data_IF_430038049032
#
_entry.id   IF_430038049032
#
_cell.length_a   1.000
_cell.length_b   1.000
_cell.length_c   1.000
_cell.angle_alpha   90.00
_cell.angle_beta   90.00
_cell.angle_gamma   90.00
#
_symmetry.space_group_name_H-M   'P 1'
#
loop_
_entity.id
_entity.type
_entity.pdbx_description
1 polymer ?
#
# COMPACT_ATOMS: atom_id res chain seq x y z
N UNK A 1 -3.56 21.10 -47.76
CA UNK A 1 -2.59 19.94 -46.41
C UNK A 1 -3.90 20.16 -45.38
N UNK A 2 -4.55 20.77 -45.13
CA UNK A 2 -5.83 21.16 -43.87
C UNK A 2 -6.95 20.23 -44.11
N UNK A 3 -7.37 19.89 -45.28
CA UNK A 3 -8.63 18.48 -45.57
C UNK A 3 -8.06 17.41 -45.32
N UNK A 4 -6.48 16.79 -45.60
CA UNK A 4 -5.76 15.72 -44.98
C UNK A 4 -5.79 15.21 -43.90
N UNK A 5 -5.92 16.57 -43.30
CA UNK A 5 -5.53 15.99 -41.63
C UNK A 5 -7.02 16.10 -41.30
N UNK A 6 -8.22 16.89 -41.70
CA UNK A 6 -9.36 16.35 -41.19
C UNK A 6 -9.90 15.42 -41.85
N UNK A 7 -9.44 14.74 -42.84
CA UNK A 7 -10.07 13.63 -43.00
C UNK A 7 -9.22 12.12 -42.05
N UNK A 8 -8.19 12.53 -42.28
CA UNK A 8 -7.37 11.44 -41.18
C UNK A 8 -8.26 11.33 -39.50
N UNK A 9 -8.08 12.57 -38.94
CA UNK A 9 -8.89 12.68 -37.53
C UNK A 9 -10.34 12.58 -37.35
N UNK A 10 -11.51 12.70 -38.73
CA UNK A 10 -12.53 11.60 -38.82
C UNK A 10 -12.20 10.24 -38.73
N UNK A 11 -11.29 9.83 -39.33
CA UNK A 11 -11.09 7.93 -39.79
C UNK A 11 -10.61 7.72 -38.45
N UNK A 12 -9.63 8.42 -37.41
CA UNK A 12 -9.66 7.77 -35.93
C UNK A 12 -10.43 7.68 -34.97
N UNK A 13 -11.31 9.21 -35.18
CA UNK A 13 -12.48 9.47 -34.41
C UNK A 13 -13.44 8.14 -34.61
N UNK A 14 -13.99 7.61 -35.87
CA UNK A 14 -14.56 6.59 -36.25
C UNK A 14 -13.87 5.20 -35.89
N UNK A 15 -12.60 4.98 -35.44
CA UNK A 15 -11.85 4.19 -35.43
C UNK A 15 -12.27 3.74 -33.90
N UNK A 16 -11.91 4.92 -33.37
CA UNK A 16 -12.05 4.77 -31.54
C UNK A 16 -13.48 4.71 -31.67
N UNK A 17 -14.43 5.56 -31.72
CA UNK A 17 -15.73 4.78 -31.90
C UNK A 17 -15.99 3.77 -31.92
N UNK A 18 -15.79 2.83 -32.89
CA UNK A 18 -15.62 1.06 -32.92
C UNK A 18 -15.08 0.45 -31.99
N UNK A 19 -13.96 0.77 -31.91
CA UNK A 19 -13.29 -0.12 -30.59
C UNK A 19 -13.93 0.27 -29.42
N UNK A 20 -13.89 1.15 -29.20
CA UNK A 20 -14.95 1.89 -27.54
C UNK A 20 -16.42 1.05 -27.68
N UNK A 21 -17.14 0.47 -28.24
CA UNK A 21 -18.65 -0.16 -28.99
C UNK A 21 -18.27 -1.72 -28.66
N UNK A 22 -17.22 -2.15 -29.53
CA UNK A 22 -16.88 -3.35 -29.65
C UNK A 22 -16.58 -3.91 -27.57
N UNK A 23 -15.37 -2.54 -27.06
CA UNK A 23 -15.64 -2.60 -25.65
C UNK A 23 -16.53 -2.89 -24.61
N UNK A 24 -17.51 -1.90 -25.21
CA UNK A 24 -18.55 -1.80 -24.28
C UNK A 24 -19.46 -2.83 -24.41
N UNK A 25 -20.06 -4.00 -25.76
CA UNK A 25 -20.73 -4.96 -26.07
C UNK A 25 -19.75 -6.38 -25.52
N UNK A 26 -18.80 -6.23 -25.05
CA UNK A 26 -17.46 -7.42 -24.25
C UNK A 26 -17.82 -7.04 -22.82
N UNK A 27 -17.84 -5.56 -22.28
CA UNK A 27 -18.21 -5.65 -20.90
C UNK A 27 -19.61 -5.87 -20.48
N UNK A 28 -20.46 -5.13 -21.07
CA UNK A 28 -21.82 -6.09 -21.20
C UNK A 28 -21.77 -7.14 -21.32
N UNK A 29 -21.75 -8.12 -22.08
CA UNK A 29 -21.66 -9.62 -21.80
C UNK A 29 -20.55 -10.36 -21.25
N UNK A 30 -19.75 -9.74 -20.01
CA UNK A 30 -19.48 -10.11 -19.19
C UNK A 30 -19.80 -10.68 -18.12
N UNK A 31 -21.05 -8.64 -17.66
CA UNK A 31 -21.58 -7.80 -16.62
C UNK A 31 -23.10 -9.11 -16.74
N UNK A 32 -23.49 -8.69 -18.06
CA UNK A 32 -24.58 -10.04 -18.22
C UNK A 32 -24.42 -11.16 -18.01
N UNK A 33 -23.19 -11.91 -18.16
CA UNK A 33 -22.60 -13.10 -17.78
C UNK A 33 -23.05 -13.08 -15.74
N UNK A 34 -21.85 -12.23 -15.69
CA UNK A 34 -21.64 -12.21 -13.61
C UNK A 34 -23.29 -12.06 -13.56
N UNK A 35 -23.72 -11.16 -13.96
CA UNK A 35 -25.84 -11.37 -13.01
C UNK A 35 -26.52 -12.76 -13.10
N UNK A 36 -26.10 -13.44 -14.43
CA UNK A 36 -26.72 -14.26 -14.87
C UNK A 36 -25.94 -15.17 -13.98
N UNK A 37 -24.50 -15.50 -13.60
CA UNK A 37 -24.05 -16.05 -12.01
C UNK A 37 -24.10 -16.03 -10.85
N UNK A 38 -24.38 -14.46 -10.77
CA UNK A 38 -25.02 -14.47 -9.35
C UNK A 38 -26.19 -14.98 -8.71
N UNK A 39 -27.51 -15.91 -9.64
CA UNK A 39 -28.40 -16.45 -9.21
C UNK A 39 -28.45 -17.74 -9.08
N UNK A 40 -26.95 -18.30 -9.38
CA UNK A 40 -26.75 -19.84 -9.19
C UNK A 40 -25.11 -20.01 -8.52
N UNK A 41 -24.72 -19.61 -7.72
CA UNK A 41 -23.73 -19.76 -7.08
C UNK A 41 -23.69 -21.16 -6.72
N UNK A 42 -23.69 -22.07 -6.92
CA UNK A 42 -23.65 -23.48 -6.77
C UNK A 42 -21.63 -23.57 -6.56
N UNK A 43 -21.34 -23.83 -5.07
CA UNK A 43 -19.96 -23.89 -4.19
C UNK A 43 -19.38 -24.51 -5.95
N UNK A 44 -19.36 -25.41 -5.97
CA UNK A 44 -18.53 -26.63 -7.26
C UNK A 44 -18.24 -25.41 -8.58
N UNK A 45 -19.13 -24.59 -8.95
CA UNK A 45 -18.85 -23.33 -10.25
C UNK A 45 -17.39 -22.44 -9.85
N UNK A 46 -17.94 -22.23 -8.22
CA UNK A 46 -16.26 -21.23 -8.03
C UNK A 46 -15.31 -21.62 -7.88
N UNK A 47 -15.15 -23.18 -7.26
CA UNK A 47 -13.66 -23.72 -7.27
C UNK A 47 -13.33 -24.27 -8.69
N UNK A 48 -14.35 -24.57 -9.71
CA UNK A 48 -13.80 -24.74 -10.73
C UNK A 48 -12.99 -23.19 -11.82
N UNK A 49 -14.06 -22.36 -11.59
CA UNK A 49 -13.43 -21.10 -11.72
C UNK A 49 -12.13 -20.56 -11.07
N UNK A 50 -12.08 -20.48 -10.09
CA UNK A 50 -10.76 -20.40 -9.06
C UNK A 50 -9.56 -21.33 -9.71
N UNK A 51 -9.99 -22.60 -9.69
CA UNK A 51 -8.69 -23.69 -11.05
C UNK A 51 -8.83 -23.10 -11.76
N UNK A 52 -9.59 -22.88 -12.88
CA UNK A 52 -9.19 -21.79 -14.27
C UNK A 52 -8.69 -20.75 -14.35
N UNK A 53 -8.72 -19.71 -13.09
CA UNK A 53 -8.54 -18.81 -13.26
C UNK A 53 -6.41 -18.97 -12.52
N UNK A 54 -6.33 -20.18 -11.90
CA UNK A 54 -5.13 -20.72 -11.38
C UNK A 54 -4.27 -21.28 -12.44
N UNK A 55 -4.93 -22.20 -13.15
CA UNK A 55 -4.17 -22.55 -14.41
C UNK A 55 -4.01 -21.50 -15.45
N UNK A 56 -4.81 -20.25 -15.54
CA UNK A 56 -4.26 -19.22 -16.25
C UNK A 56 -3.52 -18.63 -15.45
N UNK A 57 -2.94 -18.28 -14.42
CA UNK A 57 -2.18 -17.60 -14.03
C UNK A 57 -0.90 -18.52 -13.76
N UNK A 58 -0.57 -19.54 -14.20
CA UNK A 58 0.58 -20.93 -14.71
C UNK A 58 1.08 -20.77 -15.66
N UNK A 59 0.33 -20.53 -16.84
CA UNK A 59 0.97 -20.48 -18.50
C UNK A 59 1.33 -18.97 -18.53
N UNK A 60 1.15 -17.72 -18.12
CA UNK A 60 1.99 -16.77 -18.24
C UNK A 60 3.18 -17.14 -17.52
N UNK A 61 4.50 -16.31 -18.14
CA UNK A 61 5.46 -15.89 -17.51
C UNK A 61 4.99 -14.86 -16.45
N UNK A 62 4.21 -15.00 -15.72
CA UNK A 62 3.72 -13.57 -14.61
C UNK A 62 4.95 -14.52 -13.37
N UNK A 63 5.42 -13.24 -13.43
CA UNK A 63 6.42 -13.27 -11.89
C UNK A 63 5.41 -13.42 -10.95
N UNK A 64 6.18 -15.26 -10.36
CA UNK A 64 5.71 -15.74 -9.38
C UNK A 64 5.09 -14.78 -8.26
N UNK A 65 3.98 -14.37 -7.74
CA UNK A 65 3.92 -13.48 -6.36
C UNK A 65 4.31 -14.67 -5.18
N UNK A 66 5.23 -14.05 -4.68
CA UNK A 66 5.37 -14.75 -3.52
C UNK A 66 5.29 -14.14 -2.03
N UNK A 67 4.28 -13.08 -1.88
CA UNK A 67 3.42 -12.74 -0.50
C UNK A 67 3.52 -13.22 0.06
N UNK A 68 2.30 -14.36 -0.17
CA UNK A 68 2.03 -15.37 0.39
C UNK A 68 2.80 -16.60 0.86
N UNK A 69 3.81 -16.39 0.54
CA UNK A 69 4.70 -17.51 1.12
C UNK A 69 4.98 -17.90 2.34
N UNK A 70 4.79 -18.77 3.18
CA UNK A 70 5.02 -18.33 4.61
C UNK A 70 6.15 -17.93 5.26
N UNK A 71 7.46 -17.74 4.57
CA UNK A 71 8.26 -16.76 5.37
C UNK A 71 7.87 -15.51 5.37
N UNK A 72 7.19 -15.46 4.27
CA UNK A 72 6.68 -13.62 4.33
C UNK A 72 5.97 -13.36 4.48
N UNK A 73 4.63 -13.98 4.71
CA UNK A 73 3.49 -13.81 5.95
C UNK A 73 3.93 -13.92 7.12
N UNK A 74 4.66 -14.84 8.06
CA UNK A 74 5.38 -14.74 9.11
C UNK A 74 6.00 -13.41 9.67
N UNK A 75 7.01 -12.85 8.66
CA UNK A 75 7.74 -11.91 8.43
C UNK A 75 6.71 -10.62 8.49
N UNK A 76 6.07 -10.52 8.06
CA UNK A 76 4.68 -8.82 7.64
C UNK A 76 4.74 -9.62 9.35
N UNK A 77 3.25 -10.33 9.92
CA UNK A 77 2.82 -10.30 11.10
C UNK A 77 3.20 -10.94 12.13
N UNK A 78 4.75 -11.11 11.98
CA UNK A 78 5.27 -11.34 13.63
C UNK A 78 4.84 -10.80 14.69
N UNK A 79 4.04 -9.60 14.56
CA UNK A 79 3.80 -8.66 15.48
C UNK A 79 2.33 -8.14 15.34
N UNK A 80 1.23 -9.10 14.85
CA UNK A 80 0.41 -8.48 14.64
C UNK A 80 -0.50 -8.31 16.08
N UNK A 81 -0.46 -9.03 17.10
CA UNK A 81 -0.74 -8.84 18.33
C UNK A 81 -0.85 -8.10 18.96
N UNK A 82 0.46 -7.37 19.31
CA UNK A 82 1.22 -6.22 19.73
C UNK A 82 1.37 -4.91 19.22
N UNK A 83 1.17 -5.00 17.51
CA UNK A 83 1.74 -3.98 16.92
C UNK A 83 0.69 -3.16 15.47
N UNK A 84 0.44 -2.23 15.42
CA UNK A 84 -0.15 -1.72 14.28
C UNK A 84 0.58 -1.95 12.94
N UNK A 85 0.60 -2.20 12.37
CA UNK A 85 1.46 -3.22 10.98
C UNK A 85 0.71 -2.22 9.97
N UNK A 86 1.76 -1.65 9.00
CA UNK A 86 1.52 -0.89 7.92
C UNK A 86 2.38 -1.16 6.72
N UNK A 87 2.10 -1.17 5.59
CA UNK A 87 2.60 -1.73 4.22
C UNK A 87 2.91 -0.62 3.42
N UNK A 88 4.32 0.08 2.69
CA UNK A 88 4.42 1.25 1.68
C UNK A 88 5.00 0.11 0.38
N UNK A 89 4.31 0.34 -0.39
CA UNK A 89 5.10 0.02 -1.91
C UNK A 89 5.57 0.75 -2.44
N UNK A 90 6.77 0.29 -3.19
CA UNK A 90 7.65 1.14 -3.76
C UNK A 90 8.53 0.43 -5.30
N UNK A 91 8.59 1.08 -6.12
CA UNK A 91 9.13 -0.06 -7.32
C UNK A 91 10.99 -0.42 -7.39
N UNK A 92 11.37 0.69 -6.76
CA UNK A 92 13.19 0.74 -6.59
C UNK A 92 13.52 0.32 -5.38
N UNK A 93 14.44 -0.46 -5.73
CA UNK A 93 15.03 -1.08 -4.20
C UNK A 93 16.17 0.01 -3.70
N UNK A 94 16.86 0.87 -4.36
CA UNK A 94 17.10 2.44 -3.69
C UNK A 94 16.27 3.43 -2.57
N UNK A 95 14.87 3.19 -3.19
CA UNK A 95 14.11 4.27 -2.58
C UNK A 95 13.43 3.34 -1.29
N UNK A 96 13.68 1.87 -1.31
CA UNK A 96 13.51 1.09 -0.04
C UNK A 96 14.44 0.98 0.60
N UNK A 97 15.81 1.25 0.28
CA UNK A 97 16.74 1.20 1.05
C UNK A 97 17.31 2.49 1.93
N UNK A 98 16.51 3.66 0.88
CA UNK A 98 16.71 4.78 2.24
C UNK A 98 15.67 5.23 2.91
N UNK A 99 14.52 4.53 2.87
CA UNK A 99 13.45 4.60 4.33
C UNK A 99 13.85 3.40 5.06
N UNK A 100 14.40 2.35 4.61
CA UNK A 100 15.33 1.55 5.61
C UNK A 100 16.45 2.01 6.87
N UNK A 101 16.90 3.11 5.63
CA UNK A 101 18.06 3.87 6.18
C UNK A 101 17.93 4.54 6.87
N UNK A 102 17.09 5.18 6.50
CA UNK A 102 16.82 7.05 7.13
C UNK A 102 15.47 7.12 7.67
N UNK A 103 14.17 6.01 7.73
CA UNK A 103 13.16 6.26 8.19
C UNK A 103 11.91 6.94 7.08
N UNK A 104 10.52 6.60 7.77
CA UNK A 104 9.71 6.62 6.64
C UNK A 104 9.20 8.26 6.13
N UNK A 105 9.44 9.10 5.33
CA UNK A 105 9.01 10.44 4.87
C UNK A 105 7.72 10.36 4.53
N UNK A 106 6.98 11.25 5.15
CA UNK A 106 5.58 11.63 4.28
C UNK A 106 5.04 13.19 4.57
N UNK A 107 4.16 14.00 3.48
CA UNK A 107 3.66 15.20 3.40
C UNK A 107 2.29 14.46 3.93
N UNK A 108 1.82 15.92 4.66
CA UNK A 108 0.26 15.61 5.30
C UNK A 108 -0.24 14.48 6.23
N UNK A 109 -0.09 13.96 5.16
CA UNK A 109 -0.91 12.30 6.00
C UNK A 109 -0.02 11.06 5.81
N UNK A 110 0.25 10.34 6.44
CA UNK A 110 0.88 8.98 6.53
C UNK A 110 0.09 8.22 6.04
N UNK A 111 -1.08 8.16 6.36
CA UNK A 111 -2.31 7.17 5.71
C UNK A 111 -2.64 7.38 3.79
N UNK A 112 -1.83 7.94 3.67
CA UNK A 112 -2.39 8.69 2.30
C UNK A 112 -1.32 7.72 1.47
N UNK A 113 -0.35 7.35 1.76
CA UNK A 113 0.87 6.83 1.44
C UNK A 113 1.07 5.27 2.26
N UNK A 114 0.74 4.68 3.19
CA UNK A 114 0.67 3.55 3.28
C UNK A 114 -0.87 2.94 3.80
N UNK A 115 -1.06 1.52 3.69
CA UNK A 115 -1.73 1.04 4.25
C UNK A 115 -1.74 0.15 5.40
N UNK A 116 -2.52 -0.14 6.15
CA UNK A 116 -2.71 -1.06 7.50
C UNK A 116 -2.61 -2.15 6.92
N UNK A 117 -2.47 -3.39 7.48
CA UNK A 117 -2.14 -4.66 7.04
C UNK A 117 -2.74 -5.22 8.85
N UNK A 118 -3.67 -6.46 8.33
CA UNK A 118 -3.84 -7.00 9.84
C UNK A 118 -3.52 -8.66 8.71
N UNK A 119 -3.65 -9.47 9.60
CA UNK A 119 -3.48 -10.91 9.45
C UNK A 119 -4.94 -11.54 8.27
N UNK A 120 -5.19 -11.00 7.96
CA UNK A 120 -6.21 -11.60 7.19
C UNK A 120 -6.21 -11.41 5.26
N UNK A 121 -6.03 -12.71 5.35
CA UNK A 121 -5.88 -13.08 4.06
C UNK A 121 -6.74 -12.49 2.66
N UNK A 122 -8.01 -12.03 2.74
CA UNK A 122 -9.12 -11.12 2.01
C UNK A 122 -8.79 -10.10 2.16
N UNK A 123 -8.44 -9.44 3.25
CA UNK A 123 -8.30 -8.01 3.54
C UNK A 123 -6.49 -8.12 2.40
N UNK A 124 -5.51 -8.38 2.80
CA UNK A 124 -4.29 -8.36 1.88
C UNK A 124 -4.10 -9.23 1.09
N UNK A 125 -5.12 -9.60 0.45
CA UNK A 125 -5.16 -9.84 -1.35
C UNK A 125 -5.67 -8.39 -2.15
N UNK A 126 -6.99 -7.72 -1.57
CA UNK A 126 -7.54 -7.23 -1.93
C UNK A 126 -6.57 -6.30 -2.03
N UNK A 127 -5.39 -5.40 -0.63
CA UNK A 127 -5.11 -4.82 -0.54
C UNK A 127 -3.62 -4.64 -1.87
N UNK A 128 -3.48 -5.91 -1.66
CA UNK A 128 -1.91 -6.33 -2.40
C UNK A 128 -2.32 -5.93 -3.87
N UNK A 129 -3.33 -6.29 -4.33
CA UNK A 129 -3.38 -6.49 -5.94
C UNK A 129 -4.41 -5.02 -6.54
N UNK A 130 -4.42 -4.30 -5.43
CA UNK A 130 -4.44 -2.44 -5.80
C UNK A 130 -3.47 -2.34 -5.56
N UNK A 131 -1.94 -2.65 -4.36
CA UNK A 131 -1.21 -1.34 -4.49
C UNK A 131 -0.27 -2.10 -5.11
N UNK A 132 0.10 -3.85 -5.79
CA UNK A 132 1.19 -3.73 -6.03
C UNK A 132 1.68 -3.52 -7.80
N UNK A 133 1.22 -2.34 -8.44
CA UNK A 133 1.21 -1.72 -9.49
C UNK A 133 2.02 -0.19 -9.06
N UNK A 134 2.32 -0.14 -7.77
CA UNK A 134 3.05 0.57 -7.45
C UNK A 134 4.47 0.11 -7.00
N UNK A 135 4.96 -0.77 -6.87
CA UNK A 135 5.89 -1.48 -6.98
C UNK A 135 6.26 -2.70 -6.42
N UNK A 136 7.33 -3.44 -6.79
CA UNK A 136 7.95 -4.86 -5.81
C UNK A 136 8.03 -4.89 -4.60
N UNK A 137 8.65 -4.03 -4.12
CA UNK A 137 9.07 -3.84 -2.87
C UNK A 137 7.81 -3.06 -1.83
N UNK A 138 7.76 -3.97 -0.62
CA UNK A 138 7.14 -3.46 0.32
C UNK A 138 7.73 -3.54 1.48
N UNK A 139 7.80 -2.37 2.00
CA UNK A 139 8.20 -1.72 3.17
C UNK A 139 7.14 -2.11 4.25
N UNK A 140 7.47 -2.60 5.47
CA UNK A 140 7.04 -2.56 6.53
C UNK A 140 6.78 -2.15 7.65
N UNK A 141 6.16 -1.11 8.11
CA UNK A 141 6.37 -0.21 8.80
C UNK A 141 5.22 -0.94 10.47
N UNK A 142 6.20 -1.20 11.64
CA UNK A 142 5.38 -1.55 12.84
C UNK A 142 5.62 -0.49 13.91
N UNK A 143 4.44 -0.18 14.85
CA UNK A 143 4.34 0.92 15.69
C UNK A 143 3.82 0.02 16.98
N UNK A 144 4.16 -0.15 18.37
CA UNK A 144 3.39 -0.64 19.31
C UNK A 144 2.24 -0.48 19.22
N UNK A 145 1.11 -1.18 19.78
CA UNK A 145 0.08 -0.68 20.17
C UNK A 145 0.38 0.09 21.98
N UNK A 146 0.64 0.06 22.41
CA UNK A 146 1.01 0.79 23.60
C UNK A 146 1.70 2.48 23.36
N UNK A 147 3.00 2.21 22.39
CA UNK A 147 3.66 3.39 21.66
C UNK A 147 2.14 4.24 21.26
N UNK A 148 1.68 4.09 19.92
CA UNK A 148 0.64 4.15 19.52
C UNK A 148 -0.57 4.72 20.19
N UNK A 149 -1.12 3.86 21.06
CA UNK A 149 -2.33 4.34 22.14
C UNK A 149 -2.05 5.55 23.13
N UNK A 150 -0.61 5.55 23.37
CA UNK A 150 0.06 6.63 24.57
C UNK A 150 -0.23 7.99 23.63
N UNK A 151 0.55 8.12 22.38
CA UNK A 151 0.54 9.50 21.95
C UNK A 151 -1.01 9.54 21.11
N UNK A 152 -1.62 9.07 20.40
CA UNK A 152 -3.24 9.36 20.24
C UNK A 152 -4.12 9.91 21.49
N UNK A 153 -3.97 9.19 22.78
CA UNK A 153 -4.60 9.52 23.64
C UNK A 153 -3.92 11.01 23.99
N UNK A 154 -2.81 11.24 24.24
CA UNK A 154 -1.81 12.34 24.52
C UNK A 154 -3.00 13.72 23.38
N UNK A 155 -2.47 13.44 21.91
CA UNK A 155 -3.44 13.99 21.65
C UNK A 155 -4.87 14.19 21.34
N UNK A 156 -5.79 13.64 22.04
CA UNK A 156 -6.91 13.27 22.00
C UNK A 156 -7.14 14.54 23.64
N UNK A 157 -6.42 14.32 24.35
CA UNK A 157 -6.56 15.34 25.94
C UNK A 157 -5.81 17.24 25.34
N UNK A 158 -5.36 16.91 24.30
CA UNK A 158 -4.52 18.90 23.88
C UNK A 158 -5.77 19.06 22.72
N UNK A 159 -6.75 18.38 22.43
CA UNK A 159 -8.14 18.19 21.43
C UNK A 159 -7.43 18.42 20.26
N UNK A 160 -5.97 18.24 19.87
CA UNK A 160 -5.65 18.42 18.76
C UNK A 160 -6.16 17.14 17.44
N UNK A 161 -6.99 16.81 17.21
CA UNK A 161 -7.49 16.35 16.39
C UNK A 161 -6.97 15.73 15.02
N UNK A 162 -6.29 17.24 14.45
CA UNK A 162 -5.95 17.13 13.16
C UNK A 162 -4.71 16.84 12.70
N UNK A 163 -3.74 16.18 13.90
CA UNK A 163 -2.89 15.97 13.99
C UNK A 163 -2.51 14.44 14.04
N UNK A 164 -1.83 14.09 13.44
CA UNK A 164 -1.74 12.15 13.49
C UNK A 164 -0.42 11.70 13.86
N UNK A 165 -0.85 10.48 14.90
CA UNK A 165 0.55 9.77 15.96
C UNK A 165 1.50 9.91 15.25
N UNK A 166 1.95 9.41 14.11
CA UNK A 166 3.00 8.82 13.01
C UNK A 166 3.44 11.08 12.96
N UNK A 167 3.17 11.75 12.87
CA UNK A 167 3.41 13.23 12.82
C UNK A 167 4.59 13.71 14.34
N UNK A 168 4.40 12.87 15.64
CA UNK A 168 4.72 12.96 16.41
C UNK A 168 5.60 12.20 16.55
N UNK A 169 5.71 10.86 16.13
CA UNK A 169 6.42 9.89 15.91
C UNK A 169 8.00 10.09 15.19
N UNK A 170 8.18 11.46 14.96
CA UNK A 170 9.49 11.90 14.40
C UNK A 170 10.74 12.26 14.72
N UNK A 171 12.04 12.00 14.75
CA UNK A 171 13.21 12.08 15.58
C UNK A 171 13.77 13.63 15.63
N UNK A 172 12.95 14.12 14.07
CA UNK A 172 13.73 15.19 13.35
C UNK A 172 12.78 16.38 13.21
N UNK A 173 12.71 17.51 13.85
CA UNK A 173 11.53 18.24 13.14
C UNK A 173 11.26 18.61 11.60
N UNK A 174 9.66 18.61 11.18
CA UNK A 174 9.98 18.99 10.12
C UNK A 174 10.52 19.86 9.25
N UNK A 175 10.44 19.64 8.27
CA UNK A 175 11.07 20.15 7.24
C UNK A 175 10.33 20.84 5.99
N UNK A 176 10.21 22.11 5.22
CA UNK A 176 9.50 22.37 4.24
C UNK A 176 10.32 22.03 3.05
N UNK A 177 9.49 21.43 1.91
CA UNK A 177 9.98 20.88 0.49
C UNK A 177 9.69 22.35 -0.24
N UNK A 178 10.19 22.18 -1.74
CA UNK A 178 9.83 22.81 -2.78
C UNK A 178 8.74 23.26 -3.36
N UNK A 179 7.56 21.90 -2.65
CA UNK A 179 6.16 22.60 -2.72
C UNK A 179 5.55 23.55 -1.92
N UNK A 180 6.47 23.90 -0.57
CA UNK A 180 6.18 24.57 0.01
C UNK A 180 4.99 23.55 1.11
N UNK A 181 5.38 22.21 1.18
CA UNK A 181 4.60 21.14 1.96
C UNK A 181 5.67 20.85 3.04
N UNK A 182 4.63 20.97 4.23
CA UNK A 182 5.28 20.12 5.55
C UNK A 182 6.07 18.72 5.47
N UNK A 183 7.28 18.40 5.33
CA UNK A 183 7.63 16.86 5.44
C UNK A 183 8.08 16.76 6.77
N UNK A 184 7.14 15.20 6.97
CA UNK A 184 7.76 14.63 8.37
C UNK A 184 8.45 13.30 8.24
N UNK A 185 9.17 12.92 8.82
CA UNK A 185 10.05 11.40 8.97
C UNK A 185 10.12 10.63 10.44
N UNK A 186 9.61 9.85 9.91
CA UNK A 186 8.91 8.58 10.68
C UNK A 186 10.07 7.59 11.44
N UNK A 187 10.30 7.57 12.20
CA UNK A 187 12.05 7.30 12.58
C UNK A 187 11.80 5.83 12.27
N UNK A 188 13.23 5.22 11.72
CA UNK A 188 14.07 4.05 11.11
C UNK A 188 13.29 3.13 12.15
N UNK A 189 13.44 3.33 13.31
CA UNK A 189 13.30 2.03 14.17
C UNK A 189 11.84 1.50 14.02
N UNK A 190 10.48 1.93 13.53
CA UNK A 190 9.64 1.66 13.20
C UNK A 190 9.57 0.81 12.08
N UNK A 191 10.59 0.72 11.40
CA UNK A 191 10.71 0.19 9.95
C UNK A 191 11.49 -1.11 10.23
N UNK A 192 10.38 -1.87 10.45
CA UNK A 192 10.72 -3.89 10.58
C UNK A 192 12.17 -4.14 9.50
N UNK A 193 11.68 -3.52 8.02
CA UNK A 193 12.56 -3.90 6.80
C UNK A 193 11.67 -3.63 5.89
N UNK A 194 11.89 -4.70 4.85
CA UNK A 194 11.26 -4.62 3.50
C UNK A 194 11.32 -6.14 2.31
N UNK A 195 9.97 -6.24 1.72
CA UNK A 195 10.29 -7.92 1.34
C UNK A 195 9.78 -7.50 -0.21
N UNK A 196 10.79 -8.26 -1.02
CA UNK A 196 10.62 -8.16 -2.78
C UNK A 196 9.52 -8.98 -2.94
N UNK A 197 8.03 -9.11 -3.04
CA UNK A 197 6.89 -10.16 -3.93
C UNK A 197 7.31 -10.90 -4.53
N UNK A 198 8.10 -10.66 -5.69
CA UNK A 198 7.93 -11.04 -6.91
C UNK A 198 9.45 -12.17 -6.17
N UNK A 199 10.24 -11.80 -5.76
CA UNK A 199 11.65 -13.42 -5.33
C UNK A 199 11.40 -14.18 -3.61
N UNK A 200 10.57 -13.03 -2.72
CA UNK A 200 10.35 -13.31 -1.55
C UNK A 200 11.35 -12.92 -0.86
N UNK A 201 12.21 -12.48 -1.24
CA UNK A 201 13.20 -12.05 -0.88
C UNK A 201 13.05 -10.47 0.33
N UNK A 202 13.48 -11.16 1.84
CA UNK A 202 13.60 -10.03 2.83
C UNK A 202 14.68 -9.41 3.52
N UNK A 203 14.42 -8.21 3.50
CA UNK A 203 15.90 -7.44 4.05
C UNK A 203 14.95 -7.21 5.48
N UNK A 204 15.56 -7.43 6.60
CA UNK A 204 15.48 -7.25 8.06
C UNK A 204 16.06 -5.61 8.89
N UNK A 205 15.75 -5.20 9.32
CA UNK A 205 15.96 -3.54 9.83
C UNK A 205 16.79 -4.31 11.11
N UNK A 206 18.20 -4.28 11.77
CA UNK A 206 18.81 -4.40 12.84
C UNK A 206 18.49 -2.99 13.94
N UNK A 207 17.72 -2.09 13.22
CA UNK A 207 17.43 -0.92 14.01
C UNK A 207 16.01 -0.98 14.81
N UNK A 208 15.28 -1.98 14.49
CA UNK A 208 14.07 -2.34 14.45
C UNK A 208 13.70 -2.50 16.01
N UNK A 209 12.59 -1.65 16.72
CA UNK A 209 12.32 -1.65 17.74
C UNK A 209 10.84 -0.57 17.75
N UNK A 210 9.81 -2.23 17.65
CA UNK A 210 8.23 -1.22 17.76
C UNK A 210 7.74 -0.81 19.05
N UNK A 211 8.33 -0.87 20.15
CA UNK A 211 8.18 -0.07 21.02
C UNK A 211 9.16 1.46 21.74
N UNK A 212 9.83 1.51 20.44
CA UNK A 212 10.78 2.83 20.24
C UNK A 212 10.48 4.20 20.62
N UNK A 213 11.00 4.69 22.03
CA UNK A 213 10.26 5.67 22.52
C UNK A 213 11.38 6.88 22.91
N UNK A 214 11.66 8.04 22.91
CA UNK A 214 12.57 9.24 22.65
C UNK A 214 11.84 10.48 23.44
N UNK A 215 12.69 11.43 23.85
CA UNK A 215 12.22 12.47 24.25
C UNK A 215 11.97 13.32 23.15
N UNK A 216 12.34 13.69 22.30
CA UNK A 216 12.52 14.14 20.81
C UNK A 216 10.68 13.70 20.67
N UNK A 217 9.88 13.16 20.79
CA UNK A 217 8.30 12.69 20.44
C UNK A 217 7.41 13.65 21.62
N UNK A 218 8.06 13.01 23.40
CA UNK A 218 7.43 13.98 23.75
C UNK A 218 7.88 15.66 23.75
N UNK A 219 9.07 15.75 23.01
CA UNK A 219 9.32 17.43 23.00
C UNK A 219 7.88 17.83 21.63
N UNK A 220 8.04 17.23 20.74
CA UNK A 220 6.98 17.25 19.62
C UNK A 220 5.49 17.50 19.69
N UNK A 221 5.46 16.92 20.99
CA UNK A 221 3.67 16.88 22.05
C UNK A 221 3.65 17.56 22.61
N UNK A 222 4.94 18.61 23.50
CA UNK A 222 4.91 19.44 24.35
C UNK A 222 4.90 20.86 23.52
N UNK A 223 5.46 20.86 22.37
CA UNK A 223 5.16 22.16 21.22
C UNK A 223 3.65 22.09 20.67
N UNK A 224 2.59 21.58 20.96
CA UNK A 224 1.26 21.58 20.65
C UNK A 224 0.34 21.93 21.40
N UNK A 225 0.98 21.92 22.54
CA UNK A 225 0.59 22.62 24.07
C UNK A 225 0.73 24.25 24.08
N UNK A 226 1.34 24.70 23.45
CA UNK A 226 1.85 26.51 23.50
C UNK A 226 1.15 26.57 21.85
#
# INVERSE_FOLDING_TARGET
>A
MEYIAVTILIGYIVYLHYNLNKKNNLIESMVGKLTKLEKEWDTEHVLNLLEKLRQLSNESNLKRDRLFDEKVMKFLFANDDDSKIFAHYTKDEKVAKKIFEEGFMFVDSFEKTVEQIIDDSVDLTYKHNIRKYYGKYIIIICISNEVYNHYDSELKRLDKHNIQVEQILTEHPSCINENNDEVFTLSKHFIKGYVNYETGAIEYNPKFKPYFNTPAFNDNLNRLKD
#
